data_IF_466355828613
#
_entry.id   IF_466355828613
#
_cell.length_a   1.000
_cell.length_b   1.000
_cell.length_c   1.000
_cell.angle_alpha   90.00
_cell.angle_beta   90.00
_cell.angle_gamma   90.00
#
_symmetry.space_group_name_H-M   'P 1'
#
loop_
_entity.id
_entity.type
_entity.pdbx_description
1 polymer ?
#
# COMPACT_ATOMS: atom_id res chain seq x y z
N UNK A 1 -18.43 7.01 1.54
CA UNK A 1 -17.35 7.53 0.71
C UNK A 1 -16.27 8.21 1.49
N UNK A 2 -16.44 8.36 2.34
CA UNK A 2 -14.96 9.14 3.51
C UNK A 2 -13.88 7.97 3.66
N UNK A 3 -14.98 7.05 3.74
CA UNK A 3 -13.53 5.81 4.54
C UNK A 3 -13.08 5.05 3.02
N UNK A 4 -13.38 5.29 1.85
CA UNK A 4 -12.93 4.67 0.50
C UNK A 4 -11.78 5.46 0.58
N UNK A 5 -11.71 7.41 0.58
CA UNK A 5 -10.75 7.73 0.77
C UNK A 5 -9.70 7.91 1.27
N UNK A 6 -9.60 7.58 2.83
CA UNK A 6 -9.32 7.40 4.18
C UNK A 6 -8.40 6.10 4.05
N UNK A 7 -8.90 4.84 3.07
CA UNK A 7 -8.41 3.63 3.06
C UNK A 7 -7.11 4.21 1.75
N UNK A 8 -7.51 4.91 0.72
CA UNK A 8 -6.78 5.15 -0.73
C UNK A 8 -5.14 5.90 0.14
N UNK A 9 -5.71 7.31 0.59
CA UNK A 9 -4.26 7.84 1.40
C UNK A 9 -3.88 6.76 2.51
N UNK A 10 -4.21 6.10 3.14
CA UNK A 10 -3.58 4.52 4.12
C UNK A 10 -2.58 4.02 3.13
N UNK A 11 -3.22 3.52 2.15
CA UNK A 11 -2.81 2.47 1.31
C UNK A 11 -1.49 3.64 0.17
N UNK A 12 -2.01 5.13 0.07
CA UNK A 12 -0.68 5.80 -0.67
C UNK A 12 0.34 5.71 0.34
N UNK A 13 0.58 6.03 1.52
CA UNK A 13 1.63 6.46 2.75
C UNK A 13 2.07 4.44 3.12
N UNK A 14 1.58 3.77 3.00
CA UNK A 14 1.95 2.26 3.35
C UNK A 14 2.98 2.08 2.49
N UNK A 15 3.02 2.54 1.14
CA UNK A 15 3.56 2.19 -0.26
C UNK A 15 4.84 2.85 -0.06
N UNK A 16 5.30 3.57 0.37
CA UNK A 16 6.80 4.36 0.44
C UNK A 16 7.63 3.96 2.23
N UNK A 17 6.38 3.72 2.55
CA UNK A 17 7.04 2.84 4.00
C UNK A 17 7.61 1.91 4.06
N UNK A 18 7.03 1.01 3.16
CA UNK A 18 7.52 -0.28 2.52
C UNK A 18 8.22 -0.22 1.92
N UNK A 19 8.35 0.81 0.67
CA UNK A 19 10.06 1.16 -0.71
C UNK A 19 11.05 1.18 0.46
N UNK A 20 11.02 2.24 1.73
CA UNK A 20 11.94 2.21 2.17
C UNK A 20 12.83 1.06 3.33
N UNK A 21 11.56 0.34 4.16
CA UNK A 21 11.65 -0.78 4.61
C UNK A 21 12.70 -1.80 3.94
N UNK A 22 12.39 -1.76 2.89
CA UNK A 22 12.33 -2.89 1.50
C UNK A 22 13.98 -2.84 1.16
N UNK A 23 14.33 -1.53 0.83
CA UNK A 23 15.85 -0.95 0.70
C UNK A 23 16.77 -1.36 1.53
N UNK A 24 16.29 -1.58 2.99
CA UNK A 24 17.38 -1.29 4.23
C UNK A 24 17.44 -2.42 4.59
N UNK A 25 16.03 -3.30 5.16
CA UNK A 25 16.23 -4.34 5.56
C UNK A 25 15.89 -5.41 4.49
N UNK A 26 14.40 -5.93 4.53
CA UNK A 26 13.68 -6.89 3.48
C UNK A 26 14.60 -7.16 2.38
N UNK A 27 15.08 -7.00 1.54
CA UNK A 27 15.93 -7.13 0.06
C UNK A 27 17.05 -7.80 0.65
N UNK A 28 17.72 -7.66 1.82
CA UNK A 28 18.72 -8.67 1.87
C UNK A 28 18.46 -10.23 2.27
N UNK A 29 17.18 -10.50 3.12
CA UNK A 29 16.57 -11.56 3.26
C UNK A 29 15.73 -11.89 1.75
N UNK A 30 15.24 -11.67 1.38
CA UNK A 30 14.33 -12.16 0.33
C UNK A 30 13.90 -10.66 -0.98
N UNK A 31 14.25 -11.47 -2.09
CA UNK A 31 14.39 -10.34 -3.40
C UNK A 31 12.97 -9.73 -4.23
N UNK A 32 11.96 -10.76 -3.36
CA UNK A 32 10.58 -11.14 -3.44
C UNK A 32 9.75 -10.61 -2.21
N UNK A 33 10.32 -10.03 -1.20
CA UNK A 33 9.66 -9.85 -0.01
C UNK A 33 8.82 -8.76 -0.06
N UNK A 34 8.98 -7.88 -1.28
CA UNK A 34 7.89 -6.67 -1.49
C UNK A 34 6.78 -6.82 -1.76
N UNK A 35 6.71 -8.29 -2.86
CA UNK A 35 5.57 -8.51 -3.11
C UNK A 35 5.02 -9.52 -2.53
N UNK A 36 5.78 -9.89 -1.70
CA UNK A 36 4.62 -10.75 -0.47
C UNK A 36 4.00 -9.99 0.91
N UNK A 37 5.01 -8.88 1.11
CA UNK A 37 4.58 -8.05 1.68
C UNK A 37 3.22 -7.04 1.61
N UNK A 38 3.38 -6.82 0.04
CA UNK A 38 2.01 -6.13 -0.73
C UNK A 38 0.91 -7.27 -0.53
N UNK A 39 1.13 -8.55 -0.49
CA UNK A 39 -0.14 -8.83 -0.72
C UNK A 39 -0.58 -9.65 0.85
N UNK A 40 0.49 -9.69 1.49
CA UNK A 40 -0.04 -9.72 2.98
C UNK A 40 -0.69 -8.64 3.58
N UNK A 41 -0.30 -7.13 3.13
CA UNK A 41 -1.31 -5.67 3.72
C UNK A 41 -2.15 -5.88 2.84
N UNK A 42 -2.41 -6.18 1.38
CA UNK A 42 -3.50 -6.40 0.82
C UNK A 42 -4.78 -7.02 1.57
N UNK A 43 -4.46 -8.62 2.01
CA UNK A 43 -5.10 -9.11 2.74
C UNK A 43 -5.15 -8.77 4.15
N UNK A 44 -4.49 -8.57 4.98
CA UNK A 44 -4.83 -7.51 6.11
C UNK A 44 -5.72 -6.16 6.23
N UNK A 45 -5.69 -5.65 4.76
CA UNK A 45 -6.27 -4.61 5.12
C UNK A 45 -7.82 -5.06 4.21
N UNK A 46 -8.22 -5.72 3.50
CA UNK A 46 -9.24 -6.16 3.22
C UNK A 46 -10.23 -7.25 4.84
N UNK A 47 -9.04 -7.97 5.43
CA UNK A 47 -9.80 -8.77 6.36
C UNK A 47 -10.43 -7.73 7.55
N UNK A 48 -9.56 -6.44 7.47
CA UNK A 48 -10.13 -5.59 8.76
C UNK A 48 -11.15 -4.74 7.97
N UNK A 49 -11.83 -4.26 6.59
CA UNK A 49 -12.59 -3.92 5.84
C UNK A 49 -13.94 -4.99 6.38
N UNK A 50 -13.44 -6.27 6.25
CA UNK A 50 -14.50 -7.48 6.69
C UNK A 50 -14.76 -7.10 8.31
N UNK A 51 -13.87 -7.31 8.86
CA UNK A 51 -14.11 -6.99 10.35
C UNK A 51 -15.06 -5.23 10.67
N UNK A 52 -14.96 -4.67 9.80
CA UNK A 52 -15.63 -3.66 10.14
C UNK A 52 -16.90 -3.53 9.74
N UNK A 53 -17.38 -4.24 7.96
CA UNK A 53 -18.20 -4.06 7.89
C UNK A 53 -19.55 -5.06 8.99
N UNK A 54 -19.07 -6.25 9.13
CA UNK A 54 -19.54 -6.93 10.41
C UNK A 54 -19.48 -6.08 11.60
N UNK A 55 -19.55 -4.87 11.83
CA UNK A 55 -19.48 -4.48 13.11
C UNK A 55 -18.71 -5.27 14.54
N UNK A 56 -18.05 -6.11 13.72
CA UNK A 56 -16.56 -6.55 14.97
C UNK A 56 -16.04 -5.74 15.69
N UNK A 57 -15.23 -4.89 15.02
CA UNK A 57 -14.43 -3.54 14.91
C UNK A 57 -15.46 -2.28 14.68
N UNK A 58 -16.00 -1.29 15.44
CA UNK A 58 -16.67 -0.35 15.41
C UNK A 58 -15.96 0.52 16.08
N UNK A 59 -15.86 1.42 14.96
CA UNK A 59 -15.65 3.00 15.37
C UNK A 59 -16.49 3.99 16.16
N UNK A 60 -17.74 3.39 16.68
CA UNK A 60 -18.66 4.55 17.29
C UNK A 60 -18.90 5.62 16.54
N UNK A 61 -18.88 6.86 16.74
CA UNK A 61 -19.12 8.24 16.28
C UNK A 61 -18.23 8.28 14.97
N UNK A 62 -17.41 7.41 14.54
CA UNK A 62 -17.14 7.71 13.05
C UNK A 62 -17.83 7.16 11.96
N UNK A 63 -19.32 6.51 11.99
CA UNK A 63 -19.87 6.11 11.36
C UNK A 63 -20.33 4.24 11.63
N UNK A 64 -21.20 3.29 10.94
CA UNK A 64 -21.32 2.23 11.20
C UNK A 64 -20.37 1.41 10.32
N UNK A 65 -19.98 0.50 9.91
CA UNK A 65 -18.89 -0.19 9.28
C UNK A 65 -19.22 -0.42 8.15
N UNK A 66 -20.40 -0.53 7.83
CA UNK A 66 -21.25 -0.16 6.94
C UNK A 66 -21.11 0.76 5.39
N UNK A 67 -20.66 2.28 6.11
CA UNK A 67 -20.50 3.36 5.64
C UNK A 67 -18.97 3.47 5.53
N UNK A 68 -18.19 2.81 6.04
CA UNK A 68 -16.73 3.09 5.95
C UNK A 68 -16.35 1.94 5.36
N UNK A 69 -16.69 0.47 5.44
CA UNK A 69 -16.66 0.09 3.85
C UNK A 69 -17.90 -0.06 3.08
N UNK A 70 -18.19 0.20 2.01
CA UNK A 70 -19.42 0.60 1.46
C UNK A 70 -19.22 -0.25 0.16
N UNK A 71 -17.93 -0.63 -0.74
CA UNK A 71 -17.05 -1.42 -1.31
C UNK A 71 -16.85 -2.83 -0.82
N UNK A 72 -17.98 -3.29 0.05
CA UNK A 72 -17.47 -4.80 0.49
C UNK A 72 -17.94 -5.79 -0.66
N UNK A 73 -17.09 -6.86 0.04
CA UNK A 73 -17.49 -7.84 -1.27
C UNK A 73 -19.43 -8.41 -0.98
N UNK A 74 -20.26 -8.52 0.02
CA UNK A 74 -21.38 -8.40 -0.39
C UNK A 74 -22.39 -7.35 -0.89
N UNK A 75 -21.68 -6.24 -0.99
CA UNK A 75 -22.21 -5.48 -1.74
C UNK A 75 -21.81 -5.20 -3.56
N UNK A 76 -21.31 -6.17 -3.58
CA UNK A 76 -20.67 -7.16 -5.13
C UNK A 76 -21.69 -8.31 -5.19
N UNK A 77 -22.79 -8.06 -4.71
CA UNK A 77 -24.04 -9.33 -4.94
C UNK A 77 -23.38 -10.82 -4.53
N UNK A 78 -22.36 -10.88 -3.74
CA UNK A 78 -22.17 -11.90 -2.67
C UNK A 78 -22.68 -11.92 -1.40
N UNK A 79 -24.06 -11.71 -1.68
CA UNK A 79 -25.35 -11.43 -0.34
C UNK A 79 -25.77 -13.00 -0.72
N UNK A 80 -25.55 -13.99 0.53
CA UNK A 80 -26.65 -15.05 0.50
C UNK A 80 -28.00 -14.58 1.09
N UNK A 81 -28.01 -13.68 1.44
CA UNK A 81 -29.64 -12.90 2.09
C UNK A 81 -29.78 -12.07 1.19
N UNK A 82 -29.89 -11.71 0.18
CA UNK A 82 -30.29 -10.87 -0.61
C UNK A 82 -30.32 -11.29 -2.37
N UNK A 83 -31.38 -11.23 -2.84
CA UNK A 83 -31.16 -11.04 -4.17
C UNK A 83 -30.89 -9.94 -4.86
N UNK A 84 -29.39 -9.82 -4.69
CA UNK A 84 -28.74 -8.20 -5.23
C UNK A 84 -28.16 -8.03 -6.65
N UNK A 85 -28.67 -7.56 -7.31
CA UNK A 85 -27.07 -6.69 -8.41
C UNK A 85 -26.14 -6.50 -8.26
N UNK A 86 -25.35 -7.56 -8.92
CA UNK A 86 -23.79 -7.42 -8.97
C UNK A 86 -23.55 -5.75 -9.02
N UNK A 87 -22.88 -4.90 -8.32
CA UNK A 87 -22.94 -3.64 -8.36
C UNK A 87 -21.09 -3.61 -8.73
N UNK A 88 -21.43 -2.71 -10.09
CA UNK A 88 -19.88 -3.10 -11.06
C UNK A 88 -19.20 -2.21 -9.97
N UNK A 89 -19.69 -0.78 -9.58
CA UNK A 89 -18.65 -0.12 -9.22
C UNK A 89 -17.75 -0.20 -8.21
N UNK A 90 -18.80 -0.88 -7.05
CA UNK A 90 -18.08 -2.11 -5.63
C UNK A 90 -16.86 -2.44 -6.49
N UNK A 91 -16.89 -3.39 -7.62
CA UNK A 91 -16.15 -4.06 -8.24
C UNK A 91 -14.94 -3.41 -8.75
N UNK A 92 -14.76 -2.11 -9.52
CA UNK A 92 -13.83 -1.14 -9.67
C UNK A 92 -13.11 -0.59 -8.46
N UNK A 93 -13.99 -0.15 -7.77
CA UNK A 93 -13.23 0.27 -6.34
C UNK A 93 -12.83 -0.81 -5.11
N UNK A 94 -12.96 -2.00 -5.43
CA UNK A 94 -12.30 -3.13 -5.01
C UNK A 94 -11.25 -3.22 -5.53
N UNK A 95 -10.42 -3.68 -6.51
CA UNK A 95 -9.84 -3.95 -7.28
C UNK A 95 -9.16 -2.61 -7.83
N UNK A 96 -9.36 -1.03 -6.96
CA UNK A 96 -8.80 -0.37 -7.12
C UNK A 96 -7.73 0.05 -6.43
N UNK A 97 -7.42 -1.25 -5.11
CA UNK A 97 -6.66 -0.83 -3.73
C UNK A 97 -5.17 -1.37 -4.35
N UNK A 98 -5.14 -2.25 -4.70
CA UNK A 98 -3.61 -3.09 -5.58
C UNK A 98 -3.08 -2.02 -6.40
N UNK A 99 -3.85 -1.04 -6.93
CA UNK A 99 -3.15 -0.31 -7.92
C UNK A 99 -2.84 1.02 -7.24
N UNK A 100 -3.53 1.73 -6.46
CA UNK A 100 -3.21 2.36 -5.10
C UNK A 100 -2.24 2.18 -4.27
N UNK A 101 -2.11 1.09 -3.89
CA UNK A 101 -1.01 0.28 -3.31
C UNK A 101 0.71 0.44 -3.66
N UNK A 102 0.48 -0.29 -5.17
CA UNK A 102 1.43 -0.42 -5.88
C UNK A 102 1.76 1.26 -6.42
N UNK A 103 1.01 2.04 -6.59
CA UNK A 103 1.24 3.29 -7.44
C UNK A 103 2.28 3.99 -5.79
N UNK A 104 1.62 3.85 -4.84
CA UNK A 104 2.77 4.21 -3.89
C UNK A 104 3.73 3.61 -3.07
N UNK A 105 3.75 2.73 -4.12
CA UNK A 105 4.89 1.55 -3.32
C UNK A 105 6.05 2.29 -4.73
N UNK A 106 5.71 2.31 -5.98
CA UNK A 106 6.55 3.07 -7.28
C UNK A 106 7.15 3.99 -6.91
N UNK A 107 6.23 5.27 -6.45
CA UNK A 107 6.85 6.78 -5.89
C UNK A 107 7.79 6.57 -4.66
N UNK A 108 7.23 5.74 -3.82
CA UNK A 108 8.18 4.95 -2.42
C UNK A 108 9.92 4.81 -3.15
N UNK A 109 9.97 4.03 -4.40
CA UNK A 109 11.33 3.79 -4.96
C UNK A 109 11.64 4.73 -5.63
N UNK A 110 10.90 5.80 -6.10
CA UNK A 110 11.26 7.19 -7.17
C UNK A 110 12.19 7.84 -5.66
N UNK A 111 11.77 7.64 -4.59
CA UNK A 111 12.27 8.79 -3.45
C UNK A 111 13.64 8.31 -3.21
N UNK A 112 13.65 6.55 -2.88
CA UNK A 112 14.24 6.23 -2.04
C UNK A 112 15.65 5.22 -2.52
N UNK A 113 15.12 4.80 -4.03
CA UNK A 113 15.92 3.93 -5.12
C UNK A 113 15.18 2.59 -4.73
N UNK A 114 14.96 1.76 -5.56
CA UNK A 114 14.53 0.55 -5.69
C UNK A 114 15.87 -0.95 -5.39
N UNK A 115 17.48 -0.28 -5.36
CA UNK A 115 18.01 -1.13 -5.35
C UNK A 115 18.96 -0.46 -4.30
N UNK A 116 20.35 -0.70 -3.39
CA UNK A 116 20.74 -0.59 -2.47
C UNK A 116 22.08 0.64 -3.14
N UNK A 117 22.42 0.38 -4.17
CA UNK A 117 23.30 1.11 -4.92
C UNK A 117 22.62 2.26 -6.17
N UNK A 118 21.49 2.43 -6.10
CA UNK A 118 20.42 3.21 -6.51
C UNK A 118 19.93 4.35 -5.89
N UNK A 119 20.37 5.63 -5.49
CA UNK A 119 19.83 6.54 -4.70
C UNK A 119 18.59 7.36 -5.34
N UNK A 120 17.83 7.12 -5.09
CA UNK A 120 16.80 8.06 -5.58
C UNK A 120 16.40 9.52 -5.27
N UNK A 121 15.54 10.25 -5.82
CA UNK A 121 15.18 11.92 -5.31
C UNK A 121 16.28 12.36 -4.03
N UNK A 122 16.25 11.53 -3.02
CA UNK A 122 16.79 11.45 -2.05
C UNK A 122 18.52 11.20 -1.98
N UNK A 123 19.29 10.83 -3.05
CA UNK A 123 20.15 11.24 -3.27
C UNK A 123 20.13 12.72 -4.11
N UNK A 124 19.86 13.36 -4.27
CA UNK A 124 20.17 15.01 -4.91
C UNK A 124 19.92 15.79 -3.67
N UNK A 125 19.32 15.72 -2.85
CA UNK A 125 19.27 16.47 -1.15
C UNK A 125 20.45 16.11 -0.38
N UNK A 126 20.80 15.01 -0.52
CA UNK A 126 22.01 14.76 0.14
C UNK A 126 23.31 15.39 -0.52
N UNK A 127 23.59 14.86 -1.86
CA UNK A 127 24.61 15.45 -3.03
C UNK A 127 24.93 17.32 -2.52
N UNK A 128 23.60 17.51 -1.98
CA UNK A 128 23.54 19.54 -1.90
C UNK A 128 23.84 19.74 -0.43
N UNK A 129 24.75 18.50 0.17
CA UNK A 129 25.80 18.78 1.73
C UNK A 129 27.09 18.99 1.02
N UNK A 130 27.74 20.07 1.17
CA UNK A 130 29.43 19.72 0.92
C UNK A 130 29.73 18.73 1.74
N UNK A 131 30.48 17.99 1.18
CA UNK A 131 32.02 17.52 1.97
C UNK A 131 31.45 15.70 1.90
N UNK A 132 30.60 15.12 0.96
CA UNK A 132 30.09 13.91 1.27
C UNK A 132 31.02 12.99 0.52
N UNK A 133 31.56 12.32 0.45
CA UNK A 133 32.92 11.33 -0.38
C UNK A 133 31.05 10.72 -0.71
N UNK A 134 31.86 10.13 -2.62
CA UNK A 134 31.33 9.42 -3.27
C UNK A 134 30.92 7.94 -3.00
N UNK A 135 30.03 7.16 -2.72
CA UNK A 135 29.84 5.95 -2.57
C UNK A 135 31.10 5.13 -3.23
N UNK A 136 31.81 4.44 -2.56
CA UNK A 136 32.58 3.39 -3.35
C UNK A 136 32.91 2.55 -3.81
N UNK A 137 31.57 2.05 -3.69
CA UNK A 137 30.90 1.01 -4.46
C UNK A 137 31.02 0.62 -5.70
N UNK A 138 31.29 1.65 -6.59
CA UNK A 138 31.01 2.16 -7.85
C UNK A 138 32.69 1.33 -8.73
N UNK A 139 33.59 1.18 -7.84
CA UNK A 139 35.41 0.83 -8.40
C UNK A 139 34.72 -0.49 -8.12
N UNK A 140 34.69 -1.42 -7.53
CA UNK A 140 34.20 -2.81 -7.61
C UNK A 140 34.18 -3.51 -9.11
N UNK A 141 33.79 -2.89 -10.02
CA UNK A 141 33.21 -3.61 -11.32
C UNK A 141 33.63 -2.73 -12.47
N UNK A 142 34.66 -3.43 -12.51
CA UNK A 142 35.62 -2.96 -13.40
C UNK A 142 36.15 -4.63 -14.23
#
# INVERSE_FOLDING_TARGET
MIGFILSIILLLILGPIIAWAYKRKLRKINKDASVLLGILIMVLFWTFGILCYLNIINFGSFGTGKEIMWNFPFNLGINPYTSGNLDVYAIFIFLSYPFWYLWGLERGYDWVGRRPHQEGITFLLRMNKPGQEYPKDREEMK
#
